data_IF_006172497556
#
_entry.id   IF_006172497556
#
_cell.length_a   1.000
_cell.length_b   1.000
_cell.length_c   1.000
_cell.angle_alpha   90.00
_cell.angle_beta   90.00
_cell.angle_gamma   90.00
#
_symmetry.space_group_name_H-M   'P 1'
#
loop_
_entity.id
_entity.type
_entity.pdbx_description
1 polymer ?
#
# COMPACT_ATOMS: atom_id res chain seq x y z
N UNK A 1 -11.99 10.69 -23.13
CA UNK A 1 -11.16 11.02 -21.77
C UNK A 1 -9.89 10.56 -21.94
N UNK A 2 -8.80 11.02 -21.82
CA UNK A 2 -7.61 10.65 -22.76
C UNK A 2 -6.66 10.49 -21.58
N UNK A 3 -5.78 8.71 -22.12
CA UNK A 3 -5.07 7.83 -21.30
C UNK A 3 -4.50 8.85 -20.54
N UNK A 4 -4.06 9.41 -20.82
CA UNK A 4 -2.92 10.66 -20.32
C UNK A 4 -3.72 11.20 -19.04
N UNK A 5 -4.95 11.47 -18.62
CA UNK A 5 -5.40 11.70 -17.57
C UNK A 5 -5.73 10.39 -16.36
N UNK A 6 -5.93 8.86 -16.74
CA UNK A 6 -5.76 8.27 -16.37
C UNK A 6 -4.53 7.51 -15.28
N UNK A 7 -3.55 7.69 -16.48
CA UNK A 7 -2.12 7.60 -16.04
C UNK A 7 -1.63 8.56 -15.02
N UNK A 8 -1.77 10.08 -15.02
CA UNK A 8 -1.62 10.76 -14.04
C UNK A 8 -2.23 10.89 -12.71
N UNK A 9 -3.17 10.36 -13.19
CA UNK A 9 -4.56 10.13 -11.48
C UNK A 9 -3.93 8.61 -10.57
N UNK A 10 -2.96 7.40 -11.46
CA UNK A 10 -2.89 6.79 -10.31
C UNK A 10 -1.34 7.22 -10.21
N UNK A 11 -0.29 7.84 -10.65
CA UNK A 11 0.69 8.05 -10.74
C UNK A 11 0.83 9.16 -9.18
N UNK A 12 -0.29 10.06 -9.25
CA UNK A 12 -0.64 10.92 -8.39
C UNK A 12 -0.99 10.62 -6.78
N UNK A 13 -1.68 9.41 -7.01
CA UNK A 13 -2.20 8.06 -6.12
C UNK A 13 -0.87 7.32 -5.61
N UNK A 14 -0.15 7.47 -5.97
CA UNK A 14 1.31 6.71 -5.73
C UNK A 14 1.86 6.97 -5.06
N UNK A 15 2.74 8.71 -5.66
CA UNK A 15 2.95 9.82 -5.00
C UNK A 15 2.46 9.82 -3.01
N UNK A 16 1.06 10.29 -3.14
CA UNK A 16 0.48 10.07 -2.15
C UNK A 16 0.24 8.71 -1.44
N UNK A 17 0.69 7.58 -1.85
CA UNK A 17 0.73 6.51 -1.02
C UNK A 17 2.04 6.64 0.03
N UNK A 18 3.12 7.19 -1.15
CA UNK A 18 4.10 6.62 -0.62
C UNK A 18 5.09 7.85 0.23
N UNK A 19 4.22 9.21 0.22
CA UNK A 19 4.19 10.18 0.82
C UNK A 19 3.77 9.61 2.27
N UNK A 20 2.63 9.45 2.27
CA UNK A 20 1.85 9.07 3.36
C UNK A 20 2.67 8.10 4.53
N UNK A 21 2.89 6.94 4.16
CA UNK A 21 4.07 6.59 4.56
C UNK A 21 5.42 6.85 4.83
N UNK A 22 5.81 7.56 4.52
CA UNK A 22 7.27 8.41 4.94
C UNK A 22 6.83 9.74 5.96
N UNK A 23 5.59 10.15 5.81
CA UNK A 23 5.36 11.28 6.85
C UNK A 23 4.74 10.98 8.26
N UNK A 24 4.00 9.48 7.96
CA UNK A 24 3.41 9.25 9.17
C UNK A 24 3.99 7.76 10.27
N UNK A 25 5.16 8.03 10.20
CA UNK A 25 5.97 6.47 10.90
C UNK A 25 5.80 6.26 11.99
N UNK A 26 4.57 7.00 13.03
CA UNK A 26 4.58 7.17 14.17
C UNK A 26 3.49 6.20 13.95
N UNK A 27 2.10 6.11 13.40
CA UNK A 27 1.10 4.95 13.73
C UNK A 27 1.23 3.96 12.53
N UNK A 28 1.41 2.92 13.30
CA UNK A 28 1.74 1.52 12.25
C UNK A 28 0.37 1.24 11.21
N UNK A 29 -0.81 1.36 11.86
CA UNK A 29 -2.46 1.45 11.18
C UNK A 29 -2.15 2.21 9.84
N UNK A 30 -1.75 3.93 9.89
CA UNK A 30 -1.48 4.64 8.61
C UNK A 30 -0.54 4.43 7.67
N UNK A 31 0.68 3.42 8.26
CA UNK A 31 1.65 3.42 7.27
C UNK A 31 0.95 2.41 6.39
N UNK A 32 0.42 1.20 7.15
CA UNK A 32 -0.27 0.10 6.17
C UNK A 32 -1.59 1.11 5.61
N UNK A 33 -2.39 1.37 5.80
CA UNK A 33 -3.27 2.15 5.16
C UNK A 33 -2.45 2.65 3.85
N UNK A 34 -1.44 3.14 4.02
CA UNK A 34 -0.80 3.95 2.97
C UNK A 34 0.03 3.48 2.25
N UNK A 35 0.34 2.29 2.44
CA UNK A 35 0.44 0.80 1.68
C UNK A 35 -0.11 0.42 0.94
N UNK A 36 -1.29 -0.05 0.92
CA UNK A 36 -2.49 -0.28 0.39
C UNK A 36 -2.86 0.34 -0.49
N UNK A 37 -2.85 1.62 -0.31
CA UNK A 37 -2.81 3.38 -0.96
C UNK A 37 -2.16 2.82 -2.50
N UNK A 38 -0.94 2.38 -2.01
CA UNK A 38 0.27 2.58 -3.07
C UNK A 38 -0.37 1.42 -4.14
N UNK A 39 -0.01 0.15 -3.50
CA UNK A 39 -0.83 -1.33 -3.78
C UNK A 39 -1.47 -1.39 -4.96
N UNK A 40 -2.84 -0.36 -4.78
CA UNK A 40 -3.85 -0.26 -5.66
C UNK A 40 -3.25 0.66 -6.64
N UNK A 41 -2.77 1.83 -6.39
CA UNK A 41 -2.08 2.67 -7.79
C UNK A 41 -1.20 1.83 -8.66
N UNK A 42 -0.71 1.11 -7.87
CA UNK A 42 0.11 0.34 -9.18
C UNK A 42 -0.59 -0.33 -9.56
N UNK A 43 -1.74 -1.52 -9.45
CA UNK A 43 -2.83 -2.32 -10.09
C UNK A 43 -3.48 -1.11 -10.84
N UNK A 44 -4.22 -0.38 -10.74
CA UNK A 44 -4.55 0.80 -11.44
C UNK A 44 -3.69 0.98 -12.69
N UNK A 45 -2.25 1.24 -12.35
CA UNK A 45 -1.26 1.74 -13.82
C UNK A 45 -1.39 0.63 -14.33
N UNK A 46 -1.12 -1.17 -13.86
CA UNK A 46 -1.31 -2.22 -15.05
C UNK A 46 -2.53 -2.56 -15.49
N UNK A 47 -3.87 -2.01 -14.93
CA UNK A 47 -5.20 -2.59 -15.94
C UNK A 47 -4.90 -0.59 -16.87
N UNK A 48 -4.88 0.14 -16.78
CA UNK A 48 -4.58 1.18 -17.82
C UNK A 48 -3.47 1.06 -19.03
N UNK A 49 -2.43 0.19 -18.84
CA UNK A 49 -1.42 -0.40 -19.47
C UNK A 49 -2.31 -1.11 -20.39
N UNK A 50 -2.76 -2.72 -19.89
CA UNK A 50 -3.75 -3.77 -20.37
C UNK A 50 -4.42 -2.82 -21.42
N UNK A 51 -5.27 -2.02 -21.00
CA UNK A 51 -6.73 -1.53 -21.81
C UNK A 51 -5.55 -0.58 -22.94
N UNK A 52 -4.58 0.52 -22.92
CA UNK A 52 -3.59 1.00 -24.31
C UNK A 52 -3.20 -0.09 -25.14
N UNK A 53 -2.87 -1.39 -24.61
CA UNK A 53 -1.94 -2.60 -25.34
C UNK A 53 -3.17 -3.08 -25.74
N UNK A 54 -4.16 -2.98 -25.39
CA UNK A 54 -5.27 -4.09 -25.77
C UNK A 54 -5.20 -6.04 -25.58
N UNK A 55 -4.47 -5.48 -23.92
CA UNK A 55 -3.82 -7.35 -24.02
C UNK A 55 -4.28 -7.59 -22.26
N UNK A 56 -4.70 -9.08 -22.21
CA UNK A 56 -5.52 -9.11 -20.43
C UNK A 56 -4.20 -9.37 -19.59
N UNK A 57 -2.74 -9.43 -20.35
CA UNK A 57 -1.94 -9.84 -19.14
C UNK A 57 -1.90 -8.14 -17.97
N UNK A 58 -1.81 -7.38 -18.01
CA UNK A 58 -2.32 -6.50 -17.20
C UNK A 58 -3.20 -6.17 -15.82
N UNK A 59 -4.26 -6.77 -16.24
CA UNK A 59 -5.73 -7.57 -15.63
C UNK A 59 -5.10 -8.37 -14.60
N UNK A 60 -4.56 -9.49 -15.70
CA UNK A 60 -4.10 -10.33 -14.80
C UNK A 60 -3.16 -10.52 -13.53
N UNK A 61 -2.78 -9.51 -13.39
CA UNK A 61 -1.24 -8.80 -12.77
C UNK A 61 -1.65 -8.14 -11.67
N UNK A 62 -2.76 -7.26 -12.26
CA UNK A 62 -3.60 -6.66 -10.97
C UNK A 62 -4.45 -7.03 -10.30
N UNK A 63 -4.99 -8.42 -10.47
CA UNK A 63 -5.52 -9.38 -9.52
C UNK A 63 -4.33 -10.05 -8.97
N UNK A 64 -3.62 -10.04 -9.18
CA UNK A 64 -2.71 -10.67 -8.34
C UNK A 64 -1.91 -10.35 -7.23
N UNK A 65 -1.89 -8.58 -7.68
CA UNK A 65 -1.41 -8.16 -6.93
C UNK A 65 -2.52 -7.24 -5.65
N UNK A 66 -4.07 -7.44 -6.19
CA UNK A 66 -5.03 -7.59 -5.30
C UNK A 66 -4.66 -8.42 -4.27
N UNK A 67 -4.55 -9.49 -4.28
CA UNK A 67 -4.49 -10.88 -3.69
C UNK A 67 -3.14 -10.70 -2.53
N UNK A 68 -1.72 -9.94 -3.41
CA UNK A 68 -0.91 -9.56 -2.19
C UNK A 68 -1.19 -8.55 -1.35
N UNK A 69 -1.70 -7.57 -1.92
CA UNK A 69 -2.39 -7.13 -0.41
C UNK A 69 -3.19 -7.07 -0.07
N UNK A 70 -4.44 -8.16 -0.12
CA UNK A 70 -4.91 -8.81 1.29
C UNK A 70 -4.21 -9.85 1.99
N UNK A 71 -3.48 -10.47 1.50
CA UNK A 71 -2.57 -10.87 2.16
C UNK A 71 -1.72 -10.04 3.74
N UNK A 72 -0.93 -8.80 2.64
CA UNK A 72 -0.25 -8.07 3.34
C UNK A 72 -1.01 -7.43 4.58
N UNK A 73 -2.30 -6.84 4.44
CA UNK A 73 -3.22 -6.58 5.49
C UNK A 73 -3.70 -7.28 6.44
N UNK A 74 -3.47 -8.85 6.02
CA UNK A 74 -3.98 -9.58 7.27
C UNK A 74 -3.12 -10.04 8.08
N UNK A 75 -1.39 -10.18 7.36
CA UNK A 75 -0.66 -10.10 8.28
C UNK A 75 -0.16 -8.98 9.15
N UNK A 76 0.03 -7.69 8.82
CA UNK A 76 0.09 -6.65 8.92
C UNK A 76 -1.08 -5.82 9.98
N UNK A 77 -2.03 -6.45 9.85
CA UNK A 77 -2.99 -6.29 11.18
C UNK A 77 -2.89 -7.35 12.33
N UNK A 78 -2.33 -8.47 11.77
CA UNK A 78 -2.40 -10.18 12.62
C UNK A 78 -1.00 -9.20 13.73
N UNK A 79 0.08 -8.87 13.25
CA UNK A 79 1.21 -8.22 13.80
C UNK A 79 0.53 -7.09 14.45
N UNK A 80 -0.10 -6.04 14.00
CA UNK A 80 -0.18 -5.04 15.09
C UNK A 80 -1.10 -5.55 16.30
N UNK A 81 -1.96 -6.27 16.01
CA UNK A 81 -3.04 -6.86 17.28
C UNK A 81 -1.84 -7.75 18.34
N UNK A 82 -1.09 -8.65 17.79
CA UNK A 82 -0.46 -8.63 18.76
C UNK A 82 0.90 -7.75 19.64
N UNK A 83 1.23 -6.90 19.03
CA UNK A 83 1.98 -6.10 19.56
C UNK A 83 1.27 -5.31 20.45
N UNK A 84 -0.17 -4.49 20.42
CA UNK A 84 -1.02 -4.28 20.94
C UNK A 84 -1.41 -4.36 22.09
N UNK A 85 -1.17 -6.19 21.92
CA UNK A 85 -1.18 -6.73 23.33
C UNK A 85 -0.71 -6.90 24.20
N UNK A 86 0.48 -6.71 23.75
CA UNK A 86 1.97 -6.56 24.77
C UNK A 86 2.27 -5.22 25.15
N UNK A 87 2.05 -4.35 24.36
CA UNK A 87 2.71 -2.64 25.05
C UNK A 87 1.51 -1.97 25.21
N UNK A 88 0.27 -1.57 24.81
CA UNK A 88 -0.79 -1.39 25.18
C UNK A 88 -0.75 0.02 24.26
N UNK A 89 -0.10 0.31 23.78
CA UNK A 89 0.77 1.47 22.81
C UNK A 89 1.08 1.15 21.31
N UNK A 90 0.17 2.04 20.39
CA UNK A 90 -0.18 1.94 18.69
C UNK A 90 1.31 2.60 18.11
N UNK A 91 2.34 3.45 19.45
CA UNK A 91 2.84 4.10 18.81
C UNK A 91 4.37 3.34 18.63
N UNK A 92 5.10 3.81 17.95
CA UNK A 92 6.46 2.72 17.37
C UNK A 92 7.46 3.23 17.75
N UNK A 93 7.28 4.75 18.86
CA UNK A 93 8.40 5.93 19.38
C UNK A 93 9.33 4.36 20.70
N UNK A 94 9.18 3.17 20.88
CA UNK A 94 10.01 2.45 21.65
C UNK A 94 10.58 1.04 21.44
N UNK A 95 10.58 1.46 19.50
CA UNK A 95 11.58 0.02 19.29
C UNK A 95 13.54 0.70 19.61
N UNK A 96 13.50 1.54 20.83
CA UNK A 96 14.94 1.78 20.78
C UNK A 96 15.60 0.78 21.54
N UNK A 97 15.06 -0.52 22.13
CA UNK A 97 15.23 -1.24 23.04
C UNK A 97 16.56 -2.25 22.31
N UNK A 98 16.58 -1.91 20.93
CA UNK A 98 17.91 -2.76 20.05
C UNK A 98 18.84 -1.85 20.08
N UNK A 99 19.27 -0.73 20.41
CA UNK A 99 20.35 0.15 20.52
C UNK A 99 21.06 -0.06 21.76
N UNK A 100 21.82 -1.30 21.06
CA UNK A 100 23.60 -1.48 22.06
C UNK A 100 24.01 -0.17 22.05
#
# INVERSE_FOLDING_TARGET
MDFIHFFFLSALLFVIGVGGVVLNRTNIVVVLMSLELALLSVSLNFIIFSVCLSDLIGQIFAIFILIVAACESSIGLAIILVYFRVRGSIRIDQASLLKS
#
